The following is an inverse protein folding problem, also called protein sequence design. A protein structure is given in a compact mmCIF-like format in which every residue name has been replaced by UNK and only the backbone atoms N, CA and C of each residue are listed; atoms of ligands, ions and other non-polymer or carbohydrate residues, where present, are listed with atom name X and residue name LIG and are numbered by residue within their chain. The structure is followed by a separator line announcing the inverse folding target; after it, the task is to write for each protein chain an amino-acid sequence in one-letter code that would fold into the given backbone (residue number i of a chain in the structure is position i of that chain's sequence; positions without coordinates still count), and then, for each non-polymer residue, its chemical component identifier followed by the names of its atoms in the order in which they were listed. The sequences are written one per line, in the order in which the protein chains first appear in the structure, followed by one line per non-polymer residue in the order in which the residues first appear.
data_IF_503332943582
#
_entry.id   IF_503332943582
#
_cell.length_a   1.000
_cell.length_b   1.000
_cell.length_c   1.000
_cell.angle_alpha   90.00
_cell.angle_beta   90.00
_cell.angle_gamma   90.00
#
_symmetry.space_group_name_H-M   'P 1'
#
loop_
_entity.id
_entity.type
_entity.pdbx_description
1 polymer ?
#
# COMPACT_ATOMS: atom_id res chain seq x y z
N UNK A 1 7.88 50.77 -4.20
CA UNK A 1 7.23 49.70 -3.83
C UNK A 1 6.34 48.69 -4.14
N UNK A 2 5.54 49.71 -4.96
CA UNK A 2 4.47 48.90 -5.95
C UNK A 2 4.96 47.03 -6.92
N UNK A 3 6.68 47.54 -7.14
CA UNK A 3 6.67 46.18 -7.72
C UNK A 3 6.85 45.01 -6.89
N UNK A 4 7.28 45.66 -5.27
CA UNK A 4 7.87 44.40 -4.54
C UNK A 4 6.63 43.84 -4.19
N UNK A 5 5.49 44.35 -3.75
CA UNK A 5 4.40 44.24 -3.56
C UNK A 5 3.59 42.84 -4.85
N UNK A 6 3.63 43.38 -5.96
CA UNK A 6 3.15 42.36 -7.06
C UNK A 6 4.41 40.81 -7.31
N UNK A 7 5.72 40.88 -6.87
CA UNK A 7 6.36 39.91 -6.62
C UNK A 7 6.21 38.95 -5.37
N UNK A 8 5.74 39.82 -4.37
CA UNK A 8 5.43 39.15 -3.30
C UNK A 8 4.28 38.01 -3.06
N UNK A 9 3.18 38.70 -4.01
CA UNK A 9 1.76 38.19 -4.23
C UNK A 9 1.47 37.68 -5.11
N UNK A 10 2.97 37.33 -6.20
CA UNK A 10 2.72 36.43 -7.57
C UNK A 10 3.48 34.84 -6.68
N UNK A 11 4.50 34.95 -5.51
CA UNK A 11 5.06 34.01 -5.01
C UNK A 11 4.50 33.58 -4.15
N UNK A 12 3.10 34.06 -3.60
CA UNK A 12 2.57 33.37 -2.73
C UNK A 12 1.21 32.63 -3.05
N UNK A 13 0.80 33.23 -4.41
CA UNK A 13 0.22 32.15 -5.29
C UNK A 13 0.86 30.75 -6.11
N UNK A 14 2.46 30.77 -6.31
CA UNK A 14 2.60 29.46 -6.33
C UNK A 14 2.70 28.78 -5.62
N UNK A 15 2.98 28.85 -4.39
CA UNK A 15 2.78 28.24 -3.02
C UNK A 15 1.41 27.65 -2.79
N UNK A 16 0.51 28.03 -3.53
CA UNK A 16 -0.83 27.53 -3.19
C UNK A 16 -1.38 26.43 -4.07
N UNK A 17 -0.52 26.27 -5.24
CA UNK A 17 -0.82 24.75 -5.84
C UNK A 17 0.23 23.65 -5.09
N UNK A 18 -0.37 22.97 -4.31
CA UNK A 18 -0.92 21.96 -3.65
C UNK A 18 -0.53 20.72 -4.75
N UNK A 19 0.06 19.83 -4.82
CA UNK A 19 0.33 18.67 -5.53
C UNK A 19 -1.09 18.19 -4.82
N UNK A 20 -2.48 18.03 -5.42
CA UNK A 20 -3.03 17.29 -5.49
C UNK A 20 -2.49 15.66 -5.77
N UNK A 21 -2.25 14.92 -4.60
CA UNK A 21 -1.70 13.27 -5.15
C UNK A 21 -3.33 12.99 -5.65
N UNK A 22 -3.12 12.07 -6.38
CA UNK A 22 -4.21 11.61 -6.93
C UNK A 22 -4.47 10.30 -5.92
N UNK A 23 -5.63 10.29 -5.24
CA UNK A 23 -5.98 9.18 -4.33
C UNK A 23 -6.31 8.13 -5.26
N UNK A 24 -5.50 7.21 -4.41
CA UNK A 24 -5.59 5.16 -5.60
C UNK A 24 -6.99 5.18 -5.54
N UNK A 25 -7.45 4.35 -6.62
CA UNK A 25 -8.66 4.13 -7.02
C UNK A 25 -8.88 2.81 -7.15
N UNK A 26 -10.76 2.08 -6.79
CA UNK A 26 -10.83 0.81 -6.14
C UNK A 26 -9.90 0.00 -5.28
N UNK A 27 -9.76 1.05 -4.27
CA UNK A 27 -9.15 0.51 -2.47
C UNK A 27 -10.48 -0.48 -2.14
N UNK A 28 -10.32 -1.83 -1.57
CA UNK A 28 -11.58 -2.37 -0.87
C UNK A 28 -10.88 -3.21 0.40
N UNK A 29 -10.02 -3.21 0.37
CA UNK A 29 -9.33 -3.90 1.65
C UNK A 29 -7.95 -2.89 2.54
N UNK A 30 -7.44 -2.29 1.33
CA UNK A 30 -5.81 -1.62 1.70
C UNK A 30 -7.16 -0.11 1.86
N UNK A 31 -6.02 0.26 2.83
CA UNK A 31 -7.00 1.87 3.32
C UNK A 31 -5.20 2.46 2.92
N UNK A 32 -4.53 3.33 2.06
CA UNK A 32 -3.87 4.16 1.36
C UNK A 32 -4.12 5.35 1.31
N UNK A 33 -3.96 6.75 1.46
CA UNK A 33 -4.07 7.97 1.18
C UNK A 33 -3.02 8.67 0.25
N UNK A 34 -2.20 8.01 -0.04
CA UNK A 34 -0.85 8.02 -0.85
C UNK A 34 -0.45 7.03 -1.47
N UNK A 35 -0.22 7.18 -3.25
CA UNK A 35 -0.41 6.17 -4.22
C UNK A 35 1.20 5.87 -4.11
N UNK A 36 2.15 6.63 -3.51
CA UNK A 36 3.56 6.14 -3.37
C UNK A 36 3.67 5.31 -2.19
N UNK A 37 2.93 5.03 -1.38
CA UNK A 37 2.89 4.54 -0.40
C UNK A 37 2.34 2.83 -0.37
N UNK A 38 1.43 3.27 -1.41
CA UNK A 38 0.55 2.03 -1.55
C UNK A 38 1.52 1.16 -2.81
N UNK A 39 1.82 1.98 -3.66
CA UNK A 39 3.10 1.07 -4.99
C UNK A 39 4.57 0.58 -3.84
N UNK A 40 4.82 1.41 -3.10
CA UNK A 40 5.61 0.44 -1.72
C UNK A 40 5.03 -0.63 -1.26
N UNK A 41 3.87 -0.74 -1.15
CA UNK A 41 3.38 -1.79 -0.62
C UNK A 41 3.35 -2.94 -1.19
N UNK A 42 2.79 -2.62 -2.31
CA UNK A 42 2.56 -3.35 -3.37
C UNK A 42 3.58 -4.36 -4.27
N UNK A 43 5.00 -3.56 -3.93
CA UNK A 43 6.55 -3.90 -4.47
C UNK A 43 6.78 -4.80 -2.87
N UNK A 44 6.54 -4.69 -1.84
CA UNK A 44 6.91 -6.13 -0.97
C UNK A 44 5.85 -7.08 -1.18
N UNK A 45 4.55 -6.82 -1.46
CA UNK A 45 3.75 -7.93 -1.39
C UNK A 45 4.29 -8.90 -2.95
N UNK A 46 4.78 -8.30 -4.03
CA UNK A 46 5.22 -8.93 -5.41
C UNK A 46 6.71 -9.84 -4.89
N UNK A 47 7.69 -9.31 -4.05
CA UNK A 47 8.40 -9.69 -3.76
C UNK A 47 7.92 -11.32 -2.50
N UNK A 48 7.17 -10.74 -2.09
CA UNK A 48 6.57 -12.14 -0.91
C UNK A 48 5.87 -13.03 -1.70
N UNK A 49 5.42 -13.13 -3.20
CA UNK A 49 5.24 -13.74 -3.84
C UNK A 49 5.58 -14.39 -4.77
N UNK A 50 6.55 -13.93 -4.99
CA UNK A 50 7.61 -13.81 -6.07
C UNK A 50 7.35 -13.34 -7.54
N UNK A 51 6.22 -12.47 -8.02
CA UNK A 51 4.96 -12.37 -8.84
C UNK A 51 6.10 -11.15 -9.43
N UNK A 52 5.16 -10.86 -10.73
CA UNK A 52 5.26 -9.37 -11.45
C UNK A 52 3.72 -8.56 -11.04
N UNK A 53 3.97 -7.44 -11.07
CA UNK A 53 2.50 -6.32 -11.35
C UNK A 53 1.46 -7.15 -12.20
N UNK A 54 2.28 -6.95 -13.23
CA UNK A 54 1.03 -7.86 -14.44
C UNK A 54 0.22 -9.10 -14.18
N UNK A 55 0.92 -9.87 -12.94
CA UNK A 55 -0.04 -11.32 -12.69
C UNK A 55 -0.86 -11.30 -12.17
N UNK A 56 -1.18 -9.82 -11.44
CA UNK A 56 -2.58 -9.08 -10.74
C UNK A 56 -3.00 -8.35 -11.37
N UNK A 57 -2.70 -7.76 -11.99
CA UNK A 57 -2.81 -6.07 -12.49
C UNK A 57 -2.87 -5.92 -14.21
N UNK A 58 -4.02 -5.30 -14.22
CA UNK A 58 -4.07 -4.73 -15.73
C UNK A 58 -3.24 -3.26 -15.53
N UNK A 59 -2.30 -3.73 -16.79
CA UNK A 59 -1.02 -2.56 -16.56
C UNK A 59 -1.80 -1.24 -17.46
N UNK A 60 -2.18 -1.44 -18.05
CA UNK A 60 -3.28 -0.13 -18.79
C UNK A 60 -4.00 0.82 -17.99
N UNK A 61 -4.76 -0.07 -16.55
CA UNK A 61 -5.67 0.04 -15.47
C UNK A 61 -5.51 -0.46 -14.26
N UNK A 62 -4.56 -0.72 -13.30
CA UNK A 62 -4.54 -1.14 -12.36
C UNK A 62 -5.74 -1.43 -11.19
N UNK A 63 -7.06 -0.49 -11.28
CA UNK A 63 -8.15 -0.50 -11.21
C UNK A 63 -8.79 -1.52 -11.41
N UNK A 64 -8.57 -2.11 -12.52
CA UNK A 64 -9.48 -3.08 -12.99
C UNK A 64 -9.38 -4.50 -11.90
N UNK A 65 -10.45 -4.91 -11.87
CA UNK A 65 -10.75 -6.18 -11.62
C UNK A 65 -10.37 -7.57 -12.03
N UNK A 66 -9.03 -7.96 -12.03
CA UNK A 66 -8.37 -9.36 -12.71
C UNK A 66 -8.78 -10.35 -11.26
N UNK A 67 -9.02 -11.39 -12.04
CA UNK A 67 -9.02 -12.67 -10.99
C UNK A 67 -8.45 -13.50 -9.59
N UNK A 68 -6.92 -12.73 -10.77
CA UNK A 68 -5.94 -12.72 -9.09
C UNK A 68 -6.16 -11.56 -8.50
N UNK A 69 -6.19 -10.29 -8.56
CA UNK A 69 -6.67 -9.23 -7.75
C UNK A 69 -7.53 -9.62 -7.11
N UNK A 70 -8.61 -9.92 -7.36
CA UNK A 70 -9.63 -11.03 -6.47
C UNK A 70 -9.24 -11.59 -5.43
N UNK A 71 -8.93 -12.84 -5.85
CA UNK A 71 -8.02 -13.80 -4.71
C UNK A 71 -6.80 -12.93 -4.17
N UNK A 72 -5.96 -12.25 -4.40
CA UNK A 72 -5.58 -11.46 -3.82
C UNK A 72 -5.89 -10.77 -2.10
N UNK A 73 -7.20 -9.76 -3.08
CA UNK A 73 -7.90 -8.98 -1.45
C UNK A 73 -8.50 -10.27 -0.66
N UNK A 74 -8.56 -11.49 -1.16
CA UNK A 74 -9.27 -13.00 0.32
C UNK A 74 -7.62 -12.87 0.43
N UNK A 75 -7.35 -12.98 0.52
CA UNK A 75 -5.86 -13.85 0.93
C UNK A 75 -5.40 -12.41 1.77
N UNK A 76 -5.56 -11.27 1.40
CA UNK A 76 -4.88 -9.93 2.52
C UNK A 76 -6.09 -9.72 3.42
N UNK A 77 -7.37 -9.93 3.26
CA UNK A 77 -7.99 -10.05 4.20
C UNK A 77 -8.21 -11.63 5.55
N UNK A 78 -7.67 -12.65 4.68
CA UNK A 78 -7.08 -13.84 6.01
C UNK A 78 -5.59 -13.02 6.42
N UNK A 79 -5.32 -12.54 6.42
CA UNK A 79 -4.05 -12.34 6.90
C UNK A 79 -4.16 -11.33 7.91
N UNK A 80 -5.11 -10.22 7.48
CA UNK A 80 -5.62 -9.37 8.39
C UNK A 80 -6.16 -10.22 9.64
N UNK A 81 -7.10 -10.63 9.36
CA UNK A 81 -8.25 -11.04 10.62
C UNK A 81 -6.93 -11.91 11.39
N UNK A 82 -5.94 -13.09 10.98
CA UNK A 82 -5.17 -13.76 11.85
C UNK A 82 -4.57 -12.79 12.49
N UNK A 83 -4.23 -12.10 12.36
CA UNK A 83 -3.04 -10.80 12.77
C UNK A 83 -4.06 -10.06 13.69
N UNK A 84 -5.15 -9.71 13.52
CA UNK A 84 -6.28 -8.88 14.20
C UNK A 84 -6.32 -10.06 15.62
N UNK A 85 -6.81 -11.35 15.31
CA UNK A 85 -7.38 -12.06 16.10
C UNK A 85 -6.68 -13.09 17.00
N UNK A 86 -4.92 -12.98 16.49
CA UNK A 86 -4.06 -14.14 17.28
C UNK A 86 -2.74 -12.95 17.48
N UNK A 87 -2.24 -12.04 17.17
CA UNK A 87 -1.56 -11.33 17.23
C UNK A 87 -1.73 -9.70 18.20
N UNK A 88 -3.10 -9.38 17.94
CA UNK A 88 -2.70 -8.54 19.05
C UNK A 88 -2.16 -7.78 20.27
N UNK A 89 -2.17 -8.68 20.76
CA UNK A 89 -1.19 -8.48 22.57
C UNK A 89 0.52 -8.89 22.02
N UNK A 90 0.74 -9.02 21.08
CA UNK A 90 2.39 -8.89 20.65
C UNK A 90 2.68 -7.77 20.58
N UNK A 91 2.35 -6.88 20.05
CA UNK A 91 2.69 -5.70 19.67
C UNK A 91 2.65 -4.18 20.40
N UNK A 92 1.61 -4.49 21.46
CA UNK A 92 1.38 -3.29 22.47
C UNK A 92 2.25 -3.27 23.85
N UNK A 93 2.98 -4.67 23.63
CA UNK A 93 3.69 -5.14 25.51
C UNK A 93 4.79 -5.02 25.60
N UNK A 94 5.78 -5.15 24.41
CA UNK A 94 7.24 -5.52 24.10
C UNK A 94 7.89 -4.74 23.73
N UNK A 95 7.33 -3.62 23.04
CA UNK A 95 8.22 -2.49 22.40
C UNK A 95 9.19 -3.38 21.45
N UNK A 96 8.37 -4.37 20.90
CA UNK A 96 9.67 -5.07 19.65
C UNK A 96 8.79 -4.83 18.09
N UNK A 97 9.71 -4.44 17.44
CA UNK A 97 9.27 -3.75 16.01
C UNK A 97 8.21 -4.83 15.19
N UNK A 98 7.04 -3.69 15.32
CA UNK A 98 5.76 -4.86 15.11
C UNK A 98 5.99 -5.70 14.01
N UNK A 99 6.76 -5.48 12.89
CA UNK A 99 6.63 -6.00 12.09
C UNK A 99 7.26 -7.75 12.16
N UNK A 100 8.11 -8.18 12.91
CA UNK A 100 8.80 -9.22 13.54
C UNK A 100 7.48 -10.22 14.08
N UNK A 101 6.11 -9.52 14.80
CA UNK A 101 5.56 -10.88 15.16
C UNK A 101 4.12 -10.69 14.56
N UNK A 102 3.90 -10.10 13.52
CA UNK A 102 3.08 -10.50 12.60
C UNK A 102 3.04 -11.43 11.80
N UNK A 103 2.12 -11.87 10.79
CA UNK A 103 2.17 -12.38 9.63
C UNK A 103 2.18 -11.90 8.49
N UNK A 104 3.01 -12.17 7.75
CA UNK A 104 2.93 -11.19 6.16
C UNK A 104 2.58 -12.23 5.22
N UNK A 105 2.78 -11.96 3.93
CA UNK A 105 2.64 -12.57 2.93
C UNK A 105 3.87 -13.80 2.32
N UNK A 106 5.27 -13.07 3.00
CA UNK A 106 5.97 -14.10 3.06
C UNK A 106 6.25 -14.96 4.10
N UNK A 107 5.15 -15.19 5.12
CA UNK A 107 5.45 -15.77 5.92
C UNK A 107 4.86 -17.08 5.83
N UNK A 108 3.55 -17.39 4.25
CA UNK A 108 3.10 -18.34 3.92
C UNK A 108 3.90 -18.39 2.43
N UNK A 109 4.09 -17.57 1.82
CA UNK A 109 4.44 -17.64 0.09
C UNK A 109 5.69 -18.05 0.05
N UNK A 110 6.72 -17.36 0.86
CA UNK A 110 8.09 -17.23 0.98
C UNK A 110 8.77 -17.24 -0.58
N UNK A 111 8.39 -16.19 -1.48
CA UNK A 111 8.66 -15.66 -2.88
C UNK A 111 8.00 -16.61 -3.74
N UNK A 112 6.91 -17.16 -3.19
CA UNK A 112 6.70 -18.47 -4.58
C UNK A 112 5.02 -17.96 -4.46
N UNK A 113 4.42 -17.90 -5.56
CA UNK A 113 2.66 -17.84 -5.77
C UNK A 113 2.08 -18.81 -5.39
N UNK A 114 2.36 -20.41 -4.97
CA UNK A 114 1.77 -20.67 -3.86
C UNK A 114 2.45 -20.84 -2.33
N UNK A 115 1.87 -20.81 -1.40
CA UNK A 115 2.04 -21.45 -0.43
C UNK A 115 3.35 -22.42 -0.36
N UNK A 116 4.32 -22.83 1.00
CA UNK A 116 5.05 -23.00 0.64
C UNK A 116 5.02 -24.20 2.13
N UNK A 117 4.74 -25.42 1.68
CA UNK A 117 4.55 -26.68 2.96
C UNK A 117 5.83 -27.00 3.50
#
# INVERSE_FOLDING_TARGET
MKKLIHVLTMLFIVSSLGFMQDKPKNLQVLDFESERDLKKYMKSISKDLGVKCKFCHDLNDKAIDTDHKKIARKMMRMQMDLNKNFFPLLGDSLNVHDDILQISCWTCHRGSKYPQT
#
